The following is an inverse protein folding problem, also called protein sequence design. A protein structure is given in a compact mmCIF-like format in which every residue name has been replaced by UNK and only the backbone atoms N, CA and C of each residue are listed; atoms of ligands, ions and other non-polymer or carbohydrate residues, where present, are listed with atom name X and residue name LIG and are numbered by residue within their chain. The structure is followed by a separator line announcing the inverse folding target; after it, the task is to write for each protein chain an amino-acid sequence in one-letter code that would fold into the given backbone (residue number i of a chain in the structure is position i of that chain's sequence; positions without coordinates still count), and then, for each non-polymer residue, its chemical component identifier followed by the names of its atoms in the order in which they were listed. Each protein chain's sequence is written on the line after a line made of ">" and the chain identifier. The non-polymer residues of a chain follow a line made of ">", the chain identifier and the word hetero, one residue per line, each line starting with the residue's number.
data_IF_534681352113
#
_entry.id   IF_534681352113
#
_cell.length_a   1.000
_cell.length_b   1.000
_cell.length_c   1.000
_cell.angle_alpha   90.00
_cell.angle_beta   90.00
_cell.angle_gamma   90.00
#
_symmetry.space_group_name_H-M   'P 1'
#
loop_
_entity.id
_entity.type
_entity.pdbx_description
1 polymer ?
#
# COMPACT_ATOMS: atom_id res chain seq x y z
N UNK A 1 49.68 -63.31 4.91
CA UNK A 1 49.19 -62.10 4.41
C UNK A 1 48.86 -62.77 3.60
N UNK A 2 47.01 -62.38 2.54
CA UNK A 2 46.08 -63.24 1.91
C UNK A 2 45.31 -64.14 1.84
N UNK A 3 43.92 -63.43 1.62
CA UNK A 3 42.95 -64.09 1.60
C UNK A 3 41.70 -63.03 1.53
N UNK A 4 40.81 -63.08 0.47
CA UNK A 4 40.52 -63.64 -0.55
C UNK A 4 39.62 -63.10 -2.16
N UNK A 5 39.89 -63.50 -3.17
CA UNK A 5 39.02 -63.48 -4.18
C UNK A 5 37.29 -63.91 -4.47
N UNK A 6 36.60 -63.07 -5.03
CA UNK A 6 35.19 -62.99 -5.75
C UNK A 6 34.14 -64.64 -4.83
N UNK A 7 32.72 -63.77 -4.89
CA UNK A 7 31.67 -64.48 -5.65
C UNK A 7 30.56 -63.28 -5.50
N UNK A 8 29.97 -63.25 -6.78
CA UNK A 8 28.65 -61.81 -6.77
C UNK A 8 27.58 -62.45 -7.25
N UNK A 9 26.13 -62.40 -6.16
CA UNK A 9 25.16 -62.63 -6.67
C UNK A 9 23.96 -61.57 -5.79
N UNK A 10 23.28 -60.23 -6.87
CA UNK A 10 21.85 -60.41 -6.78
C UNK A 10 20.95 -60.18 -5.51
N UNK A 11 20.66 -59.67 -4.42
CA UNK A 11 19.40 -59.92 -4.01
C UNK A 11 18.64 -58.07 -4.59
N UNK A 12 16.53 -58.21 -4.50
CA UNK A 12 16.29 -57.25 -5.33
C UNK A 12 15.78 -55.87 -4.45
N UNK A 13 15.58 -54.86 -5.41
CA UNK A 13 14.86 -53.93 -4.82
C UNK A 13 13.53 -53.70 -4.76
N UNK A 14 13.28 -52.93 -3.29
CA UNK A 14 11.71 -52.77 -3.51
C UNK A 14 11.86 -51.34 -4.06
N UNK A 15 10.89 -50.55 -4.80
CA UNK A 15 10.55 -49.44 -5.37
C UNK A 15 9.74 -48.54 -4.27
N UNK A 16 10.86 -47.69 -4.57
CA UNK A 16 9.59 -46.12 -3.47
C UNK A 16 9.00 -44.84 -4.59
N UNK A 17 8.01 -45.08 -4.09
CA UNK A 17 7.09 -43.71 -4.32
C UNK A 17 7.67 -42.85 -4.91
N UNK A 18 6.75 -43.08 -6.68
CA UNK A 18 7.47 -41.71 -7.86
C UNK A 18 6.03 -40.34 -7.34
N UNK A 19 5.41 -39.60 -5.83
CA UNK A 19 4.42 -38.19 -6.24
C UNK A 19 5.20 -37.70 -6.46
N UNK A 20 5.00 -36.50 -7.26
CA UNK A 20 5.82 -35.33 -7.76
C UNK A 20 4.90 -34.17 -6.76
N UNK A 21 5.58 -33.51 -5.81
CA UNK A 21 5.30 -32.29 -5.39
C UNK A 21 5.03 -30.69 -6.12
N UNK A 22 4.23 -30.17 -6.25
CA UNK A 22 4.09 -28.89 -7.07
C UNK A 22 5.59 -27.63 -5.94
N UNK A 23 6.32 -27.43 -7.42
CA UNK A 23 7.14 -26.21 -6.97
C UNK A 23 6.36 -25.12 -6.53
N UNK A 24 6.26 -24.63 -5.31
CA UNK A 24 5.81 -23.51 -4.79
C UNK A 24 7.35 -22.23 -4.78
N UNK A 25 6.62 -21.33 -6.06
CA UNK A 25 7.60 -19.77 -6.39
C UNK A 25 7.44 -19.08 -4.79
N UNK A 26 8.90 -19.40 -4.45
CA UNK A 26 9.38 -18.47 -3.24
C UNK A 26 9.12 -17.19 -3.11
N UNK A 27 7.49 -16.11 -2.98
CA UNK A 27 7.56 -14.79 -3.10
C UNK A 27 7.95 -14.45 -1.85
N UNK A 28 9.27 -14.26 -1.80
CA UNK A 28 9.79 -13.68 0.19
C UNK A 28 9.28 -12.23 -0.41
N UNK A 29 7.62 -12.18 0.30
CA UNK A 29 7.38 -11.03 1.08
C UNK A 29 7.37 -10.99 2.48
N UNK A 30 8.78 -10.22 2.74
CA UNK A 30 8.61 -9.90 4.79
C UNK A 30 7.18 -9.84 5.55
N UNK A 31 7.07 -10.55 6.11
CA UNK A 31 5.85 -10.47 7.13
C UNK A 31 6.46 -9.30 7.64
N UNK A 32 5.88 -8.15 7.88
CA UNK A 32 5.99 -6.76 8.75
C UNK A 32 5.54 -7.64 10.14
N UNK A 33 6.33 -7.95 10.65
CA UNK A 33 6.63 -8.83 12.62
C UNK A 33 6.35 -7.50 12.96
N UNK A 34 5.66 -6.52 13.39
CA UNK A 34 5.69 -5.57 14.78
C UNK A 34 4.10 -5.50 15.54
N UNK A 35 3.00 -5.38 14.70
CA UNK A 35 1.89 -4.53 15.49
C UNK A 35 1.10 -5.68 15.91
N UNK A 36 1.42 -7.32 16.49
CA UNK A 36 0.31 -7.95 17.26
C UNK A 36 0.45 -8.59 18.24
N UNK A 37 1.70 -8.12 19.30
CA UNK A 37 2.11 -8.40 20.53
C UNK A 37 1.93 -7.22 21.45
N UNK A 38 2.16 -6.29 20.68
CA UNK A 38 1.39 -5.34 22.11
C UNK A 38 0.32 -4.05 22.01
N UNK A 39 -0.30 -4.64 23.19
CA UNK A 39 -1.36 -3.51 23.22
C UNK A 39 -1.62 -2.16 22.22
N UNK A 40 -2.38 -1.46 21.96
CA UNK A 40 -2.87 -0.58 21.01
C UNK A 40 -1.83 0.44 21.36
N UNK A 41 -2.48 0.69 22.86
CA UNK A 41 -1.69 2.45 23.69
C UNK A 41 -0.51 1.88 23.98
N UNK A 42 0.28 0.96 23.89
CA UNK A 42 1.67 0.85 24.09
C UNK A 42 2.75 0.82 22.46
N UNK A 43 2.08 0.30 21.66
CA UNK A 43 2.63 0.44 20.35
C UNK A 43 2.24 1.78 19.54
N UNK A 44 1.41 2.51 19.96
CA UNK A 44 1.25 3.94 19.72
C UNK A 44 2.05 5.02 20.16
N UNK A 45 1.72 4.83 21.63
CA UNK A 45 3.27 5.71 22.08
C UNK A 45 4.94 5.17 22.12
N UNK A 46 4.83 3.95 21.59
CA UNK A 46 6.22 3.78 20.62
C UNK A 46 6.29 4.56 19.56
N UNK A 47 5.40 4.52 18.60
CA UNK A 47 5.61 4.49 17.30
C UNK A 47 5.64 6.38 17.04
N UNK A 48 4.58 6.91 18.13
CA UNK A 48 4.60 8.72 18.37
C UNK A 48 6.11 9.10 19.21
N UNK A 49 6.67 8.13 20.00
CA UNK A 49 8.34 8.23 20.64
C UNK A 49 9.68 8.20 19.31
N UNK A 50 9.18 7.25 18.44
CA UNK A 50 10.43 6.54 17.64
C UNK A 50 9.95 8.40 16.67
N UNK A 51 9.00 8.60 16.35
CA UNK A 51 8.85 9.79 14.74
C UNK A 51 9.29 10.91 15.28
N UNK A 52 8.62 11.15 17.03
CA UNK A 52 9.67 12.27 17.22
C UNK A 52 10.94 12.03 17.45
N UNK A 53 11.62 11.26 18.02
CA UNK A 53 13.16 10.81 18.13
C UNK A 53 13.83 11.43 16.69
N UNK A 54 12.95 10.96 15.93
CA UNK A 54 13.57 10.67 13.88
C UNK A 54 13.10 12.28 13.54
N UNK A 55 12.31 13.37 14.09
CA UNK A 55 12.46 14.70 13.73
C UNK A 55 13.53 15.07 14.46
N UNK A 56 13.75 15.03 15.86
CA UNK A 56 14.79 15.85 16.62
C UNK A 56 16.07 15.06 15.97
N UNK A 57 16.18 14.40 15.43
CA UNK A 57 17.67 14.65 14.67
C UNK A 57 17.94 14.51 12.91
N UNK A 58 16.66 15.03 12.72
CA UNK A 58 16.23 15.74 11.32
C UNK A 58 15.62 16.73 10.88
N UNK A 59 16.24 17.90 11.48
CA UNK A 59 14.99 18.80 11.71
C UNK A 59 13.95 19.62 10.71
N UNK A 60 15.07 19.24 9.26
CA UNK A 60 14.26 19.64 8.11
C UNK A 60 14.24 18.49 7.43
N UNK A 61 13.28 17.19 8.13
CA UNK A 61 12.98 16.14 7.51
C UNK A 61 11.66 16.55 6.74
N UNK A 62 10.20 17.51 7.32
CA UNK A 62 9.50 17.75 6.90
C UNK A 62 9.21 18.11 5.65
N UNK A 63 10.45 18.86 5.76
CA UNK A 63 10.78 20.55 4.52
C UNK A 63 11.38 19.60 3.26
N UNK A 64 12.48 17.92 3.34
CA UNK A 64 12.78 17.28 2.18
C UNK A 64 12.00 16.25 1.83
N UNK A 65 10.85 15.86 2.48
CA UNK A 65 9.65 15.25 2.06
C UNK A 65 8.66 15.93 1.68
N UNK A 66 8.30 17.32 2.26
CA UNK A 66 7.64 17.71 0.98
C UNK A 66 7.98 18.35 -0.21
N UNK A 67 9.48 18.51 -0.73
CA UNK A 67 9.91 19.26 -1.71
C UNK A 67 10.07 17.70 -2.76
N UNK A 68 10.41 16.47 -1.88
CA UNK A 68 10.68 15.33 -3.35
C UNK A 68 9.35 14.89 -3.25
N UNK A 69 8.41 14.83 -2.70
CA UNK A 69 6.77 14.41 -3.09
C UNK A 69 6.62 15.68 -4.18
N UNK A 70 6.75 16.82 -3.99
CA UNK A 70 6.30 17.89 -5.38
C UNK A 70 7.06 17.78 -6.56
N UNK A 71 8.74 17.24 -6.05
CA UNK A 71 9.54 17.14 -7.25
C UNK A 71 8.96 15.93 -7.99
N UNK A 72 8.83 15.00 -7.37
CA UNK A 72 8.28 13.66 -7.74
C UNK A 72 6.93 13.47 -8.55
N UNK A 73 6.33 14.45 -8.29
CA UNK A 73 5.18 14.65 -8.90
C UNK A 73 4.94 15.09 -10.06
N UNK A 74 5.97 16.63 -10.14
CA UNK A 74 6.09 17.29 -11.19
C UNK A 74 6.90 16.83 -11.63
N UNK A 75 7.93 16.23 -11.56
CA UNK A 75 8.50 15.02 -12.63
C UNK A 75 7.66 13.81 -13.49
N UNK A 76 6.86 13.05 -12.53
CA UNK A 76 5.57 12.10 -13.01
C UNK A 76 4.91 12.91 -14.55
N UNK A 77 4.45 14.22 -13.90
CA UNK A 77 3.37 14.90 -15.28
C UNK A 77 4.44 14.99 -16.20
N UNK A 78 5.63 15.45 -16.14
CA UNK A 78 6.34 16.05 -17.26
C UNK A 78 6.11 14.78 -18.04
N UNK A 79 6.75 13.74 -17.52
CA UNK A 79 6.94 12.23 -17.88
C UNK A 79 5.88 11.64 -19.00
N UNK A 80 4.53 11.95 -18.23
CA UNK A 80 3.58 11.57 -18.87
C UNK A 80 3.39 12.00 -19.83
N UNK A 81 3.34 13.52 -19.87
CA UNK A 81 3.32 14.28 -20.98
C UNK A 81 4.23 14.33 -22.28
N UNK A 82 5.16 13.91 -21.83
CA UNK A 82 6.33 14.13 -22.78
C UNK A 82 5.78 12.27 -23.51
N UNK A 83 5.65 11.68 -22.98
CA UNK A 83 4.82 10.22 -23.26
C UNK A 83 4.06 10.03 -24.36
N UNK A 84 3.29 11.31 -24.33
CA UNK A 84 1.88 11.74 -24.89
C UNK A 84 2.41 12.67 -26.44
N UNK A 85 3.56 12.75 -26.23
CA UNK A 85 4.21 13.60 -27.69
C UNK A 85 3.80 15.10 -27.36
N UNK A 86 3.68 15.66 -26.31
CA UNK A 86 3.91 17.38 -26.09
C UNK A 86 5.53 17.84 -25.51
N UNK A 87 5.97 17.07 -25.63
CA UNK A 87 7.64 17.86 -26.29
C UNK A 87 8.77 16.93 -25.02
N UNK A 88 9.83 17.87 -25.12
CA UNK A 88 10.64 17.16 -23.68
C UNK A 88 10.39 17.62 -22.49
N UNK A 89 11.41 16.64 -21.66
CA UNK A 89 11.01 16.31 -20.21
C UNK A 89 11.15 17.73 -19.49
N UNK A 90 12.51 17.76 -19.32
CA UNK A 90 13.00 19.28 -19.19
C UNK A 90 11.95 21.16 -19.29
N UNK A 91 11.28 20.64 -20.81
CA UNK A 91 10.99 21.97 -20.76
C UNK A 91 9.27 22.13 -20.33
N UNK A 92 8.79 20.93 -20.27
CA UNK A 92 7.58 20.17 -19.81
C UNK A 92 7.45 21.02 -18.12
N UNK A 93 8.67 20.36 -17.16
CA UNK A 93 9.00 20.37 -16.03
C UNK A 93 8.84 21.45 -15.75
N UNK A 94 9.74 22.40 -16.27
CA UNK A 94 10.22 24.19 -16.08
C UNK A 94 8.75 24.67 -16.63
N UNK A 95 7.97 24.36 -17.21
CA UNK A 95 7.00 24.84 -17.27
C UNK A 95 5.70 24.61 -16.30
N UNK A 96 5.64 23.55 -15.84
CA UNK A 96 4.73 22.64 -15.01
C UNK A 96 5.04 23.21 -13.08
N UNK A 97 6.43 22.97 -13.03
CA UNK A 97 7.21 23.80 -12.05
C UNK A 97 6.69 25.38 -12.10
N UNK A 98 7.00 26.24 -12.56
CA UNK A 98 6.64 27.76 -12.91
C UNK A 98 4.58 27.84 -12.41
N UNK A 99 3.60 26.79 -13.21
CA UNK A 99 2.29 27.42 -12.58
C UNK A 99 2.05 25.99 -11.54
N UNK A 100 2.27 25.01 -11.21
CA UNK A 100 1.78 24.18 -10.34
C UNK A 100 2.40 24.19 -8.94
N UNK A 101 3.64 24.15 -8.53
CA UNK A 101 4.84 23.80 -7.69
C UNK A 101 3.87 24.31 -6.57
N UNK A 102 3.39 25.70 -6.54
CA UNK A 102 2.97 26.21 -5.18
C UNK A 102 1.85 25.39 -4.08
N UNK A 103 0.88 24.58 -5.63
CA UNK A 103 -0.13 24.05 -5.43
C UNK A 103 -0.12 22.68 -4.85
N UNK A 104 1.15 22.02 -5.32
CA UNK A 104 1.55 20.51 -5.53
C UNK A 104 2.38 20.70 -3.88
N UNK A 105 2.90 21.67 -3.47
CA UNK A 105 3.43 21.44 -2.28
C UNK A 105 2.79 21.90 -1.03
N UNK A 106 1.22 22.77 -1.05
CA UNK A 106 0.46 22.56 -0.33
C UNK A 106 -0.38 21.18 -0.02
N UNK A 107 -0.54 20.42 -1.42
CA UNK A 107 -1.07 19.24 -0.60
C UNK A 107 0.24 18.50 -0.54
N UNK A 108 1.06 18.44 -0.32
CA UNK A 108 1.92 17.86 0.50
C UNK A 108 2.68 17.73 1.62
N UNK A 109 2.27 19.17 1.94
CA UNK A 109 2.43 19.75 3.49
C UNK A 109 1.16 19.05 3.80
N UNK A 110 -0.38 18.87 3.61
CA UNK A 110 -1.25 18.99 3.88
C UNK A 110 -1.45 17.31 4.10
N UNK A 111 -0.83 16.66 3.34
CA UNK A 111 -0.41 14.81 3.16
C UNK A 111 0.44 14.44 4.70
N UNK A 112 1.59 15.63 5.10
CA UNK A 112 2.48 15.12 5.69
C UNK A 112 1.70 15.53 6.81
N UNK A 113 1.01 16.88 7.51
CA UNK A 113 0.21 16.76 8.45
C UNK A 113 -1.03 15.76 8.24
N UNK A 114 -1.55 15.36 7.93
CA UNK A 114 -2.25 13.91 7.57
C UNK A 114 -1.34 12.81 8.48
N UNK A 115 -0.34 12.63 7.68
CA UNK A 115 0.55 11.55 8.00
C UNK A 115 1.01 11.51 10.02
N UNK A 116 1.39 13.27 10.27
CA UNK A 116 1.19 13.43 11.73
C UNK A 116 0.13 12.88 12.74
N UNK A 117 -0.71 13.36 11.86
CA UNK A 117 -2.21 13.08 13.08
C UNK A 117 -2.82 11.68 13.08
N UNK A 118 -2.64 10.92 11.79
CA UNK A 118 -2.43 9.67 12.01
C UNK A 118 -1.81 8.34 13.20
N UNK A 119 -0.38 9.00 12.57
CA UNK A 119 0.57 8.15 13.68
C UNK A 119 1.13 8.35 14.79
N UNK A 120 1.05 10.28 14.79
CA UNK A 120 1.31 10.46 16.01
C UNK A 120 0.52 11.19 17.48
N UNK A 121 -0.64 11.73 16.39
CA UNK A 121 -1.70 11.94 16.93
C UNK A 121 -2.83 11.28 17.62
N UNK A 122 -2.39 9.70 17.43
CA UNK A 122 -4.11 9.25 17.91
C UNK A 122 -3.46 7.94 18.40
N UNK A 123 -3.53 7.76 19.19
CA UNK A 123 -2.92 6.97 20.36
C UNK A 123 -4.31 5.57 20.69
N UNK A 124 -5.83 5.64 20.82
CA UNK A 124 -6.26 4.84 21.17
C UNK A 124 -6.76 4.21 20.07
N UNK A 125 -6.34 3.98 18.69
CA UNK A 125 -7.01 3.74 17.70
C UNK A 125 -6.06 3.32 16.48
N UNK A 126 -5.93 2.50 15.17
CA UNK A 126 -4.64 2.88 14.67
C UNK A 126 -5.39 3.11 12.97
N UNK A 127 -5.53 4.08 12.57
CA UNK A 127 -6.01 4.64 11.18
C UNK A 127 -5.23 4.48 10.53
N UNK A 128 -5.58 3.92 8.95
CA UNK A 128 -4.97 4.06 8.10
C UNK A 128 -5.91 4.65 6.71
N UNK A 129 -5.21 5.62 5.65
CA UNK A 129 -5.31 6.00 4.67
C UNK A 129 -5.86 4.64 3.80
N UNK A 130 -7.20 4.91 3.00
CA UNK A 130 -7.72 3.92 2.56
C UNK A 130 -7.61 4.85 0.72
N UNK A 131 -7.00 4.07 -0.13
CA UNK A 131 -7.17 4.59 -1.64
C UNK A 131 -7.57 3.29 -2.28
N UNK A 132 -8.48 3.47 -3.44
CA UNK A 132 -8.46 2.31 -4.46
C UNK A 132 -8.02 2.56 -5.86
N UNK A 133 -7.02 1.58 -6.35
CA UNK A 133 -6.32 1.53 -7.49
C UNK A 133 -7.75 1.56 -8.71
N UNK A 134 -6.76 1.61 -9.54
CA UNK A 134 -7.41 1.76 -10.90
C UNK A 134 -7.42 0.85 -11.35
N UNK A 135 -8.58 0.24 -12.13
CA UNK A 135 -9.01 -0.74 -12.72
C UNK A 135 -9.85 -2.03 -12.07
N UNK A 136 -9.69 -1.39 -10.57
CA UNK A 136 -10.54 -2.63 -9.65
C UNK A 136 -12.11 -2.18 -9.71
N UNK A 137 -12.62 -3.21 -9.95
CA UNK A 137 -13.82 -3.47 -9.54
C UNK A 137 -14.01 -2.87 -8.37
N UNK A 138 -15.03 -1.78 -8.45
CA UNK A 138 -16.48 -0.81 -7.76
C UNK A 138 -16.97 -1.93 -6.65
N UNK A 139 -17.24 -1.16 -5.95
CA UNK A 139 -17.68 -2.01 -4.23
C UNK A 139 -18.64 -1.32 -3.67
N UNK A 140 -20.11 -1.23 -3.72
CA UNK A 140 -20.94 -0.24 -2.98
C UNK A 140 -20.73 -0.39 -1.51
N UNK A 141 -19.95 -1.18 -1.27
CA UNK A 141 -20.00 -1.65 0.86
C UNK A 141 -18.81 -1.26 1.02
N UNK A 142 -17.62 -0.55 0.04
CA UNK A 142 -16.54 -0.04 0.25
C UNK A 142 -16.24 1.03 -0.47
N UNK A 143 -16.62 1.25 -1.23
CA UNK A 143 -16.52 2.64 -1.82
C UNK A 143 -17.92 3.66 -1.90
N UNK A 144 -17.25 4.57 -2.35
CA UNK A 144 -18.71 5.66 -2.73
C UNK A 144 -18.55 6.36 -4.35
N UNK A 145 -19.31 6.42 -4.98
CA UNK A 145 -19.28 6.65 -7.16
C UNK A 145 -19.50 8.31 -6.57
N UNK A 146 -18.34 8.88 -7.23
CA UNK A 146 -18.85 10.29 -7.29
C UNK A 146 -19.99 10.78 -8.12
N UNK A 147 -20.30 10.15 -9.38
CA UNK A 147 -21.12 10.30 -10.28
C UNK A 147 -22.29 9.44 -9.92
N UNK A 148 -22.79 8.93 -8.54
CA UNK A 148 -24.02 8.24 -8.58
C UNK A 148 -25.62 8.95 -8.80
N UNK A 149 -26.27 8.61 -9.85
CA UNK A 149 -27.32 8.87 -10.46
C UNK A 149 -26.62 8.98 -11.67
N UNK A 150 -25.56 9.69 -12.28
CA UNK A 150 -25.28 9.86 -14.05
C UNK A 150 -24.96 9.33 -14.23
N UNK A 151 -25.06 7.78 -14.45
CA UNK A 151 -24.55 6.98 -14.92
C UNK A 151 -24.61 5.52 -14.17
N UNK A 152 -24.53 3.79 -14.95
CA UNK A 152 -24.29 2.86 -14.21
C UNK A 152 -23.42 2.88 -12.94
N UNK A 153 -23.99 2.29 -11.60
CA UNK A 153 -23.71 2.12 -10.51
C UNK A 153 -22.45 0.68 -10.20
N UNK A 154 -21.89 0.51 -11.31
CA UNK A 154 -21.03 -0.95 -11.69
C UNK A 154 -19.99 -0.42 -12.44
N UNK A 155 -18.97 -0.72 -12.44
CA UNK A 155 -17.92 -0.92 -13.31
C UNK A 155 -16.71 -0.86 -12.74
N UNK A 156 -15.32 -0.49 -13.27
CA UNK A 156 -13.94 -0.52 -12.86
C UNK A 156 -14.07 1.15 -12.35
N UNK A 157 -13.01 1.44 -11.41
CA UNK A 157 -12.15 2.27 -10.56
C UNK A 157 -11.63 2.82 -11.86
N UNK A 158 -12.00 4.28 -12.31
CA UNK A 158 -11.08 5.38 -12.92
C UNK A 158 -9.89 5.62 -12.04
N UNK A 159 -10.21 6.50 -10.99
CA UNK A 159 -9.60 6.81 -10.00
C UNK A 159 -10.12 6.73 -8.77
N UNK A 160 -9.47 7.52 -7.15
CA UNK A 160 -10.13 7.67 -6.38
C UNK A 160 -9.99 9.07 -6.29
N UNK A 161 -10.79 10.18 -5.62
CA UNK A 161 -10.94 11.00 -5.95
C UNK A 161 -10.80 12.14 -4.36
N UNK A 162 -11.22 11.14 -3.40
CA UNK A 162 -11.25 11.39 -1.82
C UNK A 162 -10.49 10.13 -1.03
N UNK A 163 -9.66 10.48 -0.52
CA UNK A 163 -8.94 9.35 0.45
C UNK A 163 -10.20 8.88 1.48
N UNK A 164 -10.23 7.61 1.80
CA UNK A 164 -11.22 6.70 2.62
C UNK A 164 -10.61 6.52 4.23
N UNK A 165 -10.80 6.00 4.82
CA UNK A 165 -10.35 5.48 6.27
C UNK A 165 -10.74 4.54 7.15
N UNK A 166 -9.88 3.77 7.17
CA UNK A 166 -9.76 2.51 7.85
C UNK A 166 -9.40 2.39 9.02
N UNK A 167 -9.92 2.22 10.28
CA UNK A 167 -9.57 1.83 11.37
C UNK A 167 -9.04 0.20 12.09
N UNK A 168 -8.06 0.23 12.51
CA UNK A 168 -7.50 -1.58 12.73
C UNK A 168 -7.43 -1.70 14.03
N UNK A 169 -8.26 -2.79 14.63
CA UNK A 169 -8.50 -3.31 16.22
C UNK A 169 -7.79 -4.27 16.19
N UNK A 170 -7.23 -4.71 17.16
CA UNK A 170 -6.36 -6.14 17.79
C UNK A 170 -7.63 -6.73 18.22
N UNK A 171 -8.14 -7.72 17.91
CA UNK A 171 -9.32 -8.21 18.50
C UNK A 171 -9.04 -9.50 19.46
N UNK A 172 -7.93 -9.07 20.07
CA UNK A 172 -6.86 -10.16 20.54
C UNK A 172 -8.11 -10.91 21.50
N UNK A 173 -8.80 -12.17 21.59
CA UNK A 173 -9.03 -12.88 22.93
C UNK A 173 -8.18 -13.44 23.50
N UNK A 174 -8.83 -13.85 24.87
CA UNK A 174 -7.84 -13.98 25.66
C UNK A 174 -7.05 -15.15 25.79
N UNK A 175 -5.80 -15.08 25.17
CA UNK A 175 -5.21 -16.00 25.75
C UNK A 175 -4.38 -17.38 24.73
N UNK A 176 -5.24 -17.84 24.02
CA UNK A 176 -4.90 -18.55 23.52
C UNK A 176 -5.12 -18.79 21.48
N UNK A 177 -4.01 -18.62 20.41
CA UNK A 177 -4.18 -18.84 19.48
C UNK A 177 -4.28 -17.05 18.62
N UNK A 178 -2.65 -17.06 18.36
CA UNK A 178 -2.04 -15.64 17.77
C UNK A 178 -2.17 -16.00 15.94
N UNK A 179 -3.65 -15.62 15.71
CA UNK A 179 -3.38 -16.02 13.89
C UNK A 179 -3.37 -14.39 13.72
N UNK A 180 -3.20 -14.07 12.07
CA UNK A 180 -3.52 -13.34 11.60
C UNK A 180 -4.74 -12.61 11.34
N UNK A 181 -5.73 -13.33 11.46
CA UNK A 181 -7.23 -13.23 11.75
C UNK A 181 -7.83 -12.24 12.79
N UNK A 182 -7.07 -11.86 13.89
CA UNK A 182 -7.16 -11.17 15.01
C UNK A 182 -7.50 -9.72 14.70
N UNK A 183 -6.83 -9.25 13.34
CA UNK A 183 -6.73 -7.71 12.93
C UNK A 183 -8.21 -7.65 12.37
N UNK A 184 -9.02 -7.10 13.00
CA UNK A 184 -10.38 -6.77 12.36
C UNK A 184 -10.29 -5.34 11.64
N UNK A 185 -10.74 -5.13 10.11
CA UNK A 185 -10.58 -3.86 9.61
C UNK A 185 -12.43 -3.21 9.79
N UNK A 186 -11.78 -2.14 9.86
CA UNK A 186 -13.07 -1.32 10.02
C UNK A 186 -13.33 -0.26 8.99
N UNK A 187 -13.76 -0.01 7.81
CA UNK A 187 -14.06 0.96 6.58
C UNK A 187 -14.66 1.78 7.62
N UNK A 188 -13.88 3.47 7.80
CA UNK A 188 -14.69 4.51 8.98
C UNK A 188 -14.90 5.80 7.75
N UNK A 189 -14.61 5.65 7.17
CA UNK A 189 -14.68 6.57 5.52
C UNK A 189 -14.48 6.13 4.51
N UNK A 190 -15.80 5.90 3.47
CA UNK A 190 -15.36 4.94 2.54
C UNK A 190 -14.80 6.36 1.81
N UNK A 191 -13.69 5.35 0.61
CA UNK A 191 -12.97 6.06 -0.38
C UNK A 191 -13.75 6.77 -1.79
N UNK A 192 -13.59 7.89 -2.07
CA UNK A 192 -14.67 8.08 -3.29
C UNK A 192 -13.66 7.85 -4.17
N UNK A 193 -14.68 6.87 -5.20
CA UNK A 193 -14.01 6.71 -6.82
C UNK A 193 -14.87 7.71 -8.34
N UNK A 194 -14.38 7.59 -9.07
CA UNK A 194 -14.60 8.13 -10.24
C UNK A 194 -15.01 6.71 -10.92
N UNK A 195 -16.22 5.79 -11.52
CA UNK A 195 -15.98 4.66 -12.85
C UNK A 195 -15.18 4.61 -13.87
N UNK A 196 -15.15 4.02 -14.62
CA UNK A 196 -14.38 3.83 -16.10
C UNK A 196 -15.88 4.50 -17.03
N UNK A 197 -17.07 3.84 -16.61
CA UNK A 197 -18.46 4.02 -17.20
C UNK A 197 -18.74 5.46 -16.86
N UNK A 198 -18.15 6.81 -16.57
CA UNK A 198 -18.39 7.65 -16.55
C UNK A 198 -18.12 8.87 -17.88
N UNK A 199 -16.92 7.95 -18.54
CA UNK A 199 -15.89 8.49 -19.29
C UNK A 199 -16.93 8.27 -20.87
N UNK A 200 -17.91 7.41 -21.24
CA UNK A 200 -18.70 7.34 -22.52
C UNK A 200 -19.89 8.23 -22.10
N UNK A 201 -19.93 8.91 -20.80
CA UNK A 201 -21.35 9.67 -20.63
C UNK A 201 -21.06 10.97 -21.29
N UNK A 202 -19.61 10.96 -20.54
CA UNK A 202 -18.96 12.83 -20.79
C UNK A 202 -18.66 13.13 -22.35
N UNK A 203 -18.57 11.56 -23.02
CA UNK A 203 -18.01 11.60 -24.27
C UNK A 203 -19.05 12.20 -25.16
N UNK A 204 -20.36 12.67 -24.84
CA UNK A 204 -21.66 12.77 -25.49
C UNK A 204 -21.78 14.29 -25.70
#
# INVERSE_FOLDING_TARGET
>A
MHSRLAYASALPTPSRHSASAPQASSNHISPRYTSTCIPQPTSSRWRALTHAHIRALSPNLDNIAVTEVTDTALRGVANVLSAGGFGEVEALLTRASARHRAQLRRIAELANRLAYVLREGTMSTDFQPLFVESVREFSPLTMENVYEGYGPSKGRVLCTTEIGLQCLTNRGKDGKDFSSQTIERRVVLKPRVVLESIVQVLDR
#
